data_IF_669174590841
#
_entry.id   IF_669174590841
#
_cell.length_a   1.000
_cell.length_b   1.000
_cell.length_c   1.000
_cell.angle_alpha   90.00
_cell.angle_beta   90.00
_cell.angle_gamma   90.00
#
_symmetry.space_group_name_H-M   'P 1'
#
loop_
_entity.id
_entity.type
_entity.pdbx_description
1 polymer ?
#
# COMPACT_ATOMS: atom_id res chain seq x y z
N UNK A 1 -5.57 4.35 27.80
CA UNK A 1 -6.09 2.93 26.79
C UNK A 1 -5.88 3.07 25.53
N UNK A 2 -6.58 5.01 25.23
CA UNK A 2 -6.56 5.04 23.58
C UNK A 2 -5.19 4.97 22.81
N UNK A 3 -4.14 6.11 23.56
CA UNK A 3 -2.90 5.90 22.82
C UNK A 3 -1.83 4.20 22.20
N UNK A 4 -2.57 3.16 23.11
CA UNK A 4 -1.98 2.23 22.82
C UNK A 4 -2.89 1.05 21.62
N UNK A 5 -4.30 1.59 21.55
CA UNK A 5 -5.09 1.58 20.68
C UNK A 5 -4.46 2.33 19.18
N UNK A 6 -4.42 3.25 19.26
CA UNK A 6 -4.22 4.03 18.36
C UNK A 6 -2.37 3.71 17.82
N UNK A 7 -1.73 3.41 18.22
CA UNK A 7 -0.77 2.39 17.81
C UNK A 7 -1.15 1.40 17.77
N UNK A 8 -1.44 0.64 18.17
CA UNK A 8 -1.74 -1.07 17.36
C UNK A 8 -2.50 -0.71 16.44
N UNK A 9 -3.31 0.06 15.97
CA UNK A 9 -3.90 -0.01 14.37
C UNK A 9 -2.80 0.91 13.64
N UNK A 10 -2.53 1.77 13.91
CA UNK A 10 -1.24 2.17 13.13
C UNK A 10 -0.19 1.32 12.59
N UNK A 11 0.52 0.34 13.03
CA UNK A 11 1.16 -0.81 13.02
C UNK A 11 0.39 -1.94 12.28
N UNK A 12 -0.80 -2.28 12.65
CA UNK A 12 -1.81 -3.59 11.92
C UNK A 12 -1.78 -3.01 10.28
N UNK A 13 -2.19 -1.54 10.14
CA UNK A 13 -2.35 -0.89 9.25
C UNK A 13 -1.86 0.03 8.52
N UNK A 14 -0.14 -0.61 8.35
CA UNK A 14 1.19 0.02 7.93
C UNK A 14 0.95 -0.23 6.50
N UNK A 15 1.55 0.63 5.61
CA UNK A 15 1.38 0.98 3.92
C UNK A 15 2.07 -0.51 3.33
N UNK A 16 3.05 -1.35 4.28
CA UNK A 16 3.46 -2.58 3.23
C UNK A 16 2.58 -3.82 3.25
N UNK A 17 1.48 -3.35 4.18
CA UNK A 17 0.23 -4.37 4.41
C UNK A 17 -0.82 -4.42 2.51
N UNK A 18 -0.58 -3.07 2.51
CA UNK A 18 -1.52 -3.00 1.09
C UNK A 18 -1.73 -3.65 -0.09
N UNK A 19 -0.39 -4.05 -0.59
CA UNK A 19 0.03 -5.06 -1.89
C UNK A 19 -1.25 -6.67 -1.25
N UNK A 20 -0.89 -7.12 -0.37
CA UNK A 20 -1.63 -8.06 0.23
C UNK A 20 -3.32 -7.88 0.30
N UNK A 21 -3.48 -7.16 0.58
CA UNK A 21 -5.22 -6.30 0.59
C UNK A 21 -5.14 -6.40 -0.53
N UNK A 22 -4.73 -5.73 -1.57
CA UNK A 22 -5.39 -5.40 -3.22
C UNK A 22 -5.62 -6.56 -3.75
N UNK A 23 -4.01 -7.72 -3.51
CA UNK A 23 -4.12 -9.03 -4.17
C UNK A 23 -5.40 -9.91 -3.70
N UNK A 24 -5.30 -9.90 -2.50
CA UNK A 24 -6.92 -10.83 -1.64
C UNK A 24 -7.98 -9.88 -2.12
N UNK A 25 -8.11 -8.88 -2.42
CA UNK A 25 -9.34 -8.52 -3.32
C UNK A 25 -9.53 -9.16 -5.11
N UNK A 26 -8.71 -8.64 -5.36
CA UNK A 26 -8.46 -9.24 -6.79
C UNK A 26 -8.89 -10.82 -7.06
N UNK A 27 -8.19 -11.59 -5.82
CA UNK A 27 -7.43 -12.70 -5.99
C UNK A 27 -9.11 -13.62 -5.64
N UNK A 28 -9.69 -13.27 -4.39
CA UNK A 28 -10.78 -14.03 -3.75
C UNK A 28 -12.04 -12.92 -4.09
N UNK A 29 -12.07 -11.57 -4.38
CA UNK A 29 -13.25 -11.20 -4.18
C UNK A 29 -13.80 -10.78 -5.46
N UNK A 30 -12.73 -10.80 -6.28
CA UNK A 30 -13.38 -10.52 -7.60
C UNK A 30 -12.69 -11.49 -8.29
N UNK A 31 -13.40 -13.21 -8.12
CA UNK A 31 -12.54 -13.97 -8.92
C UNK A 31 -12.45 -13.94 -10.76
N UNK A 32 -13.66 -13.38 -11.15
CA UNK A 32 -13.46 -12.87 -12.69
C UNK A 32 -12.64 -11.93 -13.29
N UNK A 33 -11.85 -11.46 -12.47
CA UNK A 33 -11.17 -10.53 -12.82
C UNK A 33 -9.56 -11.00 -13.29
N UNK A 34 -9.20 -12.29 -13.07
CA UNK A 34 -8.11 -12.66 -13.76
C UNK A 34 -8.12 -14.60 -13.53
N UNK A 35 -7.24 -14.80 -14.83
CA UNK A 35 -7.23 -16.43 -14.77
C UNK A 35 -6.50 -16.98 -13.81
N UNK A 36 -6.17 -16.75 -12.71
CA UNK A 36 -5.45 -17.13 -11.93
C UNK A 36 -5.70 -18.02 -11.84
N UNK A 37 -5.44 -19.55 -11.72
CA UNK A 37 -6.07 -21.03 -10.87
C UNK A 37 -6.10 -20.83 -9.50
N UNK A 38 -6.80 -21.67 -9.01
CA UNK A 38 -7.42 -21.93 -7.56
C UNK A 38 -6.35 -22.22 -6.46
N UNK A 39 -5.63 -23.35 -7.23
CA UNK A 39 -4.24 -23.72 -6.87
C UNK A 39 -3.37 -22.90 -6.38
N UNK A 40 -2.90 -21.95 -7.37
CA UNK A 40 -1.99 -20.90 -7.07
C UNK A 40 -2.09 -19.64 -6.46
N UNK A 41 -3.04 -19.56 -5.79
CA UNK A 41 -3.68 -17.78 -5.73
C UNK A 41 -2.88 -17.74 -4.25
N UNK A 42 -3.30 -18.94 -3.33
CA UNK A 42 -2.76 -18.99 -1.89
C UNK A 42 -1.13 -18.52 -1.89
N UNK A 43 -0.34 -18.91 -2.71
CA UNK A 43 1.12 -18.88 -3.01
C UNK A 43 1.48 -17.84 -3.48
N UNK A 44 0.86 -17.30 -4.49
CA UNK A 44 0.49 -16.32 -5.15
C UNK A 44 0.59 -15.16 -3.76
N UNK A 45 -0.51 -15.25 -3.40
CA UNK A 45 -0.69 -14.12 -2.14
C UNK A 45 0.59 -13.86 -1.00
N UNK A 46 0.37 -15.20 -0.79
CA UNK A 46 1.62 -15.45 0.74
C UNK A 46 3.17 -14.82 -0.42
N UNK A 47 3.56 -15.23 -1.65
CA UNK A 47 4.48 -14.44 -2.10
C UNK A 47 4.43 -13.48 -2.07
N UNK A 48 3.24 -12.28 -2.24
CA UNK A 48 3.01 -10.97 -2.29
C UNK A 48 3.65 -10.33 -0.35
N UNK A 49 2.64 -11.36 0.25
CA UNK A 49 3.35 -11.15 1.67
C UNK A 49 4.73 -10.78 2.09
N UNK A 50 5.23 -12.15 1.80
CA UNK A 50 6.89 -12.13 1.96
C UNK A 50 7.61 -10.90 1.46
N UNK A 51 7.36 -10.76 0.23
CA UNK A 51 8.04 -9.88 -0.56
C UNK A 51 7.89 -8.36 -0.28
N UNK A 52 6.55 -8.00 -0.24
CA UNK A 52 6.58 -6.75 -0.17
C UNK A 52 5.75 -6.08 1.26
N UNK A 53 5.74 -7.03 2.97
CA UNK A 53 5.75 -6.96 4.03
C UNK A 53 6.37 -7.41 3.99
N UNK A 54 6.71 -8.84 4.44
CA UNK A 54 8.04 -9.30 5.17
C UNK A 54 9.26 -8.94 5.20
N UNK A 55 9.90 -8.85 4.18
CA UNK A 55 10.94 -8.52 3.98
C UNK A 55 11.69 -7.42 3.73
N UNK A 56 10.93 -6.33 3.56
CA UNK A 56 11.16 -5.01 3.58
C UNK A 56 10.94 -4.60 5.28
N UNK A 57 9.84 -4.90 5.86
CA UNK A 57 9.58 -4.71 7.59
C UNK A 57 10.92 -5.19 8.30
N UNK A 58 11.69 -6.75 7.70
CA UNK A 58 12.75 -7.11 8.17
C UNK A 58 13.65 -6.13 7.95
N UNK A 59 13.92 -5.50 7.17
CA UNK A 59 15.30 -4.96 6.24
C UNK A 59 15.55 -3.40 7.04
N UNK A 60 13.79 -2.68 7.27
CA UNK A 60 13.42 -1.47 8.25
C UNK A 60 14.07 -1.90 9.80
N UNK A 61 13.63 -3.11 10.26
CA UNK A 61 13.96 -3.25 11.82
C UNK A 61 15.21 -3.41 11.49
N UNK A 62 16.81 -3.86 10.76
CA UNK A 62 17.99 -4.15 10.63
C UNK A 62 18.64 -2.77 10.32
N UNK A 63 17.92 -2.11 9.67
CA UNK A 63 18.76 -0.69 9.96
C UNK A 63 18.02 0.25 11.01
N UNK A 64 17.23 -0.25 12.23
CA UNK A 64 17.26 0.20 13.47
C UNK A 64 17.92 -0.44 14.13
N UNK A 65 18.36 -1.41 14.11
CA UNK A 65 19.32 -2.89 15.03
C UNK A 65 20.78 -2.05 14.69
N UNK A 66 21.18 -1.57 13.57
CA UNK A 66 22.33 -0.92 13.35
C UNK A 66 22.53 0.07 13.47
N UNK A 67 21.62 1.18 13.91
CA UNK A 67 21.63 2.55 14.38
C UNK A 67 21.53 3.54 13.41
N UNK A 68 21.91 2.70 11.73
CA UNK A 68 21.34 3.62 10.83
C UNK A 68 20.11 4.30 10.90
N UNK A 69 19.37 4.33 11.23
CA UNK A 69 17.93 5.27 11.39
C UNK A 69 17.69 5.34 12.91
N UNK A 70 17.37 6.20 13.46
CA UNK A 70 17.14 6.94 14.84
C UNK A 70 15.68 5.96 15.81
N UNK A 71 14.77 5.81 14.71
CA UNK A 71 13.81 5.46 15.15
C UNK A 71 12.79 4.74 14.00
N UNK A 72 11.91 3.40 14.55
CA UNK A 72 11.12 3.59 13.31
C UNK A 72 9.96 4.23 12.75
N UNK A 73 9.79 4.96 14.03
CA UNK A 73 8.80 6.19 13.72
C UNK A 73 8.71 7.17 12.79
N UNK A 74 9.90 7.25 12.36
CA UNK A 74 11.03 8.25 11.79
C UNK A 74 10.34 9.69 11.53
N UNK A 75 10.43 10.24 12.48
CA UNK A 75 9.91 11.52 12.97
C UNK A 75 10.23 12.71 12.00
N UNK A 76 11.44 13.04 11.33
CA UNK A 76 12.03 13.30 10.26
C UNK A 76 11.76 12.87 9.43
N UNK A 77 11.33 13.74 7.97
CA UNK A 77 11.50 13.31 6.41
C UNK A 77 12.81 13.11 6.43
N UNK A 78 13.96 13.04 6.87
CA UNK A 78 14.98 12.83 6.28
C UNK A 78 15.44 11.77 6.74
N UNK A 79 15.11 11.19 8.16
CA UNK A 79 15.16 9.45 7.90
C UNK A 79 14.30 8.72 7.66
N UNK A 80 13.31 8.90 6.65
CA UNK A 80 12.20 8.52 5.78
C UNK A 80 13.04 7.85 4.22
N UNK A 81 14.17 8.69 4.40
CA UNK A 81 14.26 8.90 2.72
C UNK A 81 15.16 7.34 2.73
N UNK A 82 16.35 6.55 3.30
CA UNK A 82 16.66 5.19 3.58
C UNK A 82 15.71 4.28 3.50
N UNK A 83 14.73 4.54 4.54
CA UNK A 83 13.79 3.32 4.36
C UNK A 83 12.44 3.31 3.03
N UNK A 84 12.17 4.32 2.68
CA UNK A 84 11.36 4.58 1.60
C UNK A 84 12.14 4.30 0.46
N UNK A 85 12.77 4.81 -0.32
CA UNK A 85 14.17 4.36 -1.43
C UNK A 85 14.54 2.36 -1.01
N UNK A 86 14.73 2.41 -0.21
CA UNK A 86 15.16 0.91 0.04
C UNK A 86 13.40 -0.26 -0.39
N UNK A 87 12.32 0.23 0.34
CA UNK A 87 11.16 -0.31 -0.46
C UNK A 87 10.74 -0.37 -1.68
N UNK A 88 11.14 0.92 -2.37
CA UNK A 88 10.71 0.90 -3.18
C UNK A 88 11.98 0.35 -4.09
N UNK A 89 12.98 0.32 -4.10
CA UNK A 89 13.92 -1.20 -5.21
C UNK A 89 13.36 -2.35 -4.68
N UNK A 90 12.98 -2.72 -2.91
CA UNK A 90 12.31 -3.79 -3.68
C UNK A 90 11.02 -3.96 -4.30
N UNK A 91 10.11 -3.35 -4.30
CA UNK A 91 8.94 -3.15 -5.20
C UNK A 91 9.63 -3.31 -6.57
N UNK A 92 10.03 -2.20 -7.09
CA UNK A 92 10.57 -2.33 -8.57
C UNK A 92 11.46 -3.98 -8.71
N UNK A 93 12.20 -4.46 -7.98
CA UNK A 93 12.63 -6.01 -8.16
C UNK A 93 11.56 -7.02 -8.21
N UNK A 94 10.51 -6.70 -7.20
CA UNK A 94 9.08 -8.36 -7.25
C UNK A 94 8.30 -7.75 -8.44
N UNK A 95 8.37 -6.31 -8.65
CA UNK A 95 7.42 -5.82 -10.03
C UNK A 95 8.08 -6.61 -11.29
N UNK A 96 9.42 -6.13 -11.32
CA UNK A 96 10.57 -6.96 -12.45
C UNK A 96 10.19 -8.73 -12.45
N UNK A 97 10.32 -9.48 -11.54
CA UNK A 97 10.01 -11.06 -11.39
C UNK A 97 8.86 -10.82 -11.93
N UNK A 98 7.64 -10.17 -11.42
CA UNK A 98 6.01 -10.54 -11.94
C UNK A 98 6.15 -10.51 -13.14
N UNK A 99 6.46 -9.46 -14.36
CA UNK A 99 6.81 -9.05 -15.43
C UNK A 99 7.72 -9.86 -16.06
N UNK A 100 8.93 -9.85 -16.02
CA UNK A 100 9.54 -10.70 -16.99
C UNK A 100 9.98 -12.36 -16.33
N UNK A 101 9.69 -12.52 -15.23
CA UNK A 101 10.18 -14.24 -14.83
C UNK A 101 8.51 -15.10 -14.97
N UNK A 102 7.40 -15.05 -14.18
CA UNK A 102 6.53 -15.46 -13.77
C UNK A 102 5.28 -15.63 -14.84
N UNK A 103 5.35 -14.61 -15.83
CA UNK A 103 4.48 -14.23 -16.58
C UNK A 103 2.63 -14.25 -15.88
N UNK A 104 2.84 -13.67 -14.92
CA UNK A 104 1.64 -13.67 -14.56
C UNK A 104 0.69 -12.68 -15.11
N UNK A 105 -0.73 -13.11 -14.55
CA UNK A 105 -1.98 -12.66 -15.71
C UNK A 105 -2.03 -10.76 -15.42
N UNK A 106 -1.86 -10.32 -16.60
CA UNK A 106 -1.90 -8.72 -16.70
C UNK A 106 -2.38 -8.01 -15.93
N UNK A 107 -3.38 -8.04 -15.12
CA UNK A 107 -4.20 -7.38 -13.96
C UNK A 107 -2.94 -7.34 -12.92
N UNK A 108 -2.67 -8.76 -12.49
CA UNK A 108 -1.43 -9.06 -11.37
C UNK A 108 -0.20 -8.34 -11.45
N UNK A 109 0.37 -8.23 -12.56
CA UNK A 109 1.71 -7.43 -13.25
C UNK A 109 1.08 -5.70 -13.08
N UNK A 110 0.17 -5.53 -13.32
CA UNK A 110 -0.38 -3.93 -13.81
C UNK A 110 -0.35 -3.37 -12.09
N UNK A 111 -1.00 -4.27 -11.79
CA UNK A 111 -1.14 -3.80 -9.91
C UNK A 111 0.02 -3.94 -9.29
N UNK A 112 0.61 -4.32 -9.32
CA UNK A 112 2.28 -4.29 -8.70
C UNK A 112 3.02 -3.36 -9.56
N UNK A 113 2.62 -2.83 -10.56
CA UNK A 113 3.68 -1.76 -11.43
C UNK A 113 2.80 -0.24 -10.79
N UNK A 114 1.83 -0.25 -11.05
CA UNK A 114 0.81 0.80 -10.17
C UNK A 114 1.41 0.97 -8.64
N UNK A 115 1.39 0.14 -7.91
CA UNK A 115 1.92 0.15 -6.33
C UNK A 115 3.29 0.72 -6.29
N UNK A 116 3.79 0.16 -7.38
CA UNK A 116 5.87 0.73 -7.04
C UNK A 116 5.72 1.83 -7.88
N UNK A 117 5.08 2.01 -8.79
CA UNK A 117 5.00 3.63 -8.80
C UNK A 117 4.68 4.77 -7.99
N UNK A 118 3.52 3.92 -7.38
CA UNK A 118 2.93 5.11 -5.70
C UNK A 118 3.72 5.28 -4.41
N UNK A 119 4.51 4.30 -4.68
CA UNK A 119 5.97 3.74 -3.27
C UNK A 119 6.68 4.83 -4.25
N UNK A 120 7.33 4.95 -5.62
CA UNK A 120 8.09 5.37 -6.27
C UNK A 120 7.98 7.14 -5.69
N UNK A 121 6.75 7.32 -6.13
CA UNK A 121 6.34 8.88 -5.64
C UNK A 121 5.75 9.21 -4.82
N UNK A 122 5.47 8.66 -3.34
CA UNK A 122 5.85 9.04 -2.57
C UNK A 122 7.09 9.39 -1.97
N UNK A 123 8.44 8.54 -2.32
CA UNK A 123 9.31 8.62 -2.05
C UNK A 123 10.07 9.83 -2.23
N UNK A 124 9.92 10.14 -4.09
CA UNK A 124 9.86 11.78 -4.26
C UNK A 124 9.49 12.40 -3.54
N UNK A 125 8.20 12.94 -3.10
CA UNK A 125 7.51 13.70 -2.77
C UNK A 125 7.57 14.06 -1.35
N UNK A 126 8.22 13.10 -0.08
CA UNK A 126 8.99 12.92 0.98
C UNK A 126 10.17 13.82 1.28
N UNK A 127 10.61 13.52 -0.30
CA UNK A 127 12.39 14.40 0.03
C UNK A 127 12.41 15.55 0.50
N UNK A 128 10.98 16.26 -0.56
CA UNK A 128 10.51 17.89 -0.38
C UNK A 128 9.47 17.85 0.96
N UNK A 129 8.97 17.16 1.33
CA UNK A 129 7.84 17.61 2.48
C UNK A 129 7.13 16.32 3.03
N UNK A 130 6.84 16.28 4.22
CA UNK A 130 6.37 15.20 5.19
C UNK A 130 5.01 14.86 4.68
N UNK A 131 4.95 13.66 3.69
CA UNK A 131 4.19 12.80 3.86
C UNK A 131 3.53 11.77 4.26
N UNK A 132 2.22 11.28 4.46
CA UNK A 132 1.44 10.32 5.30
C UNK A 132 1.62 9.06 4.24
N UNK A 133 2.51 8.51 4.66
CA UNK A 133 2.58 6.96 4.25
C UNK A 133 1.64 6.08 4.34
N UNK A 134 0.92 6.18 5.56
CA UNK A 134 -0.74 5.24 5.37
C UNK A 134 -1.54 6.00 4.79
N UNK A 135 -1.75 6.71 4.99
CA UNK A 135 -2.96 7.57 4.25
C UNK A 135 -2.21 6.89 2.59
N UNK A 136 -1.39 7.23 1.77
CA UNK A 136 -1.04 7.10 0.73
C UNK A 136 -1.53 5.69 0.72
N UNK A 137 -1.06 4.73 1.21
CA UNK A 137 -1.50 2.66 0.80
C UNK A 137 -3.17 3.36 0.54
N UNK A 138 -3.58 3.21 1.59
CA UNK A 138 -4.93 3.42 2.38
C UNK A 138 -6.04 3.81 1.58
N UNK A 139 -6.08 5.00 0.47
CA UNK A 139 -6.33 5.81 -0.25
C UNK A 139 -5.98 5.24 -1.53
N UNK A 140 -4.74 4.97 -1.83
CA UNK A 140 -5.00 3.68 -3.14
C UNK A 140 -5.17 2.33 -3.22
N UNK A 141 -5.16 1.74 -2.32
CA UNK A 141 -5.97 0.30 -2.18
C UNK A 141 -7.61 0.82 -2.91
N UNK A 142 -7.88 2.29 -1.49
CA UNK A 142 -9.45 2.70 -1.84
C UNK A 142 -9.84 3.02 -3.35
N UNK A 143 -9.01 3.71 -4.18
CA UNK A 143 -8.96 3.97 -5.37
C UNK A 143 -9.52 2.65 -6.42
N UNK A 144 -8.21 1.50 -6.14
CA UNK A 144 -8.64 0.62 -6.78
C UNK A 144 -9.76 -0.32 -6.21
N UNK A 145 -10.23 0.16 -5.38
CA UNK A 145 -11.44 -0.99 -5.00
C UNK A 145 -12.26 -0.24 -5.87
N UNK A 146 -12.81 1.20 -5.67
CA UNK A 146 -13.50 1.86 -6.82
C UNK A 146 -13.73 1.59 -8.14
N UNK A 147 -12.75 1.74 -8.89
CA UNK A 147 -12.36 1.41 -10.13
C UNK A 147 -12.70 -0.23 -10.54
N UNK A 148 -12.30 -0.82 -9.50
CA UNK A 148 -12.94 -2.29 -9.53
C UNK A 148 -14.40 -2.94 -9.56
N UNK A 149 -14.57 -1.97 -8.64
CA UNK A 149 -16.44 -2.04 -8.35
C UNK A 149 -16.87 -1.36 -9.99
N UNK A 150 -16.32 0.01 -10.38
CA UNK A 150 -17.20 -0.09 -11.85
C UNK A 150 -16.84 -0.91 -12.83
N UNK A 151 -15.72 -1.72 -12.83
CA UNK A 151 -15.65 -2.53 -14.33
C UNK A 151 -16.13 -4.07 -13.84
N UNK A 152 -16.33 -4.55 -12.33
CA UNK A 152 -16.79 -5.73 -12.26
C UNK A 152 -18.38 -5.80 -11.11
N UNK A 153 -19.19 -4.83 -12.10
CA UNK A 153 -20.51 -4.79 -11.17
C UNK A 153 -20.89 -5.80 -10.48
N UNK A 154 -21.25 -5.91 -9.17
CA UNK A 154 -21.91 -7.04 -8.68
C UNK A 154 -21.99 -6.70 -7.34
N UNK A 155 -21.76 -5.83 -6.40
CA UNK A 155 -22.04 -5.52 -5.23
C UNK A 155 -20.98 -5.72 -4.55
N UNK A 156 -20.37 -6.85 -4.43
CA UNK A 156 -19.30 -7.48 -3.78
C UNK A 156 -18.26 -7.05 -2.97
N UNK A 157 -17.95 -6.00 -3.74
CA UNK A 157 -17.46 -4.87 -3.37
C UNK A 157 -17.58 -3.20 -2.66
N UNK A 158 -19.14 -3.23 -2.53
CA UNK A 158 -19.66 -2.22 -2.19
C UNK A 158 -19.23 -2.08 -0.22
N UNK A 159 -18.56 -3.14 0.66
CA UNK A 159 -18.30 -3.38 1.58
C UNK A 159 -17.21 -3.27 1.95
N UNK A 160 -16.04 -3.82 1.35
CA UNK A 160 -14.80 -3.60 1.00
C UNK A 160 -14.54 -1.83 0.90
N UNK A 161 -14.95 -1.05 -0.05
CA UNK A 161 -15.35 0.34 0.17
C UNK A 161 -15.25 0.63 1.22
N UNK A 162 -16.87 0.81 1.56
CA UNK A 162 -17.53 1.57 2.83
C UNK A 162 -16.33 1.22 3.70
N UNK A 163 -15.85 -0.07 3.87
CA UNK A 163 -14.66 -0.38 5.01
C UNK A 163 -13.74 0.14 4.87
N UNK A 164 -13.04 0.47 3.51
CA UNK A 164 -11.86 1.05 3.07
C UNK A 164 -12.06 2.53 3.60
N UNK A 165 -13.08 3.17 3.51
CA UNK A 165 -13.09 4.93 3.65
C UNK A 165 -13.58 4.85 4.99
N UNK A 166 -13.85 4.22 5.78
CA UNK A 166 -14.08 4.35 7.49
C UNK A 166 -12.39 4.26 8.17
N UNK A 167 -12.30 3.15 7.40
CA UNK A 167 -10.31 2.78 8.05
C UNK A 167 -9.57 3.90 7.83
N UNK A 168 -9.47 4.70 6.44
CA UNK A 168 -8.73 5.71 6.11
C UNK A 168 -9.00 6.68 7.67
N UNK A 169 -10.44 6.79 7.56
CA UNK A 169 -10.96 7.83 8.61
C UNK A 169 -10.30 7.46 10.35
N UNK A 170 -10.51 6.39 10.22
CA UNK A 170 -9.52 5.95 11.53
C UNK A 170 -8.36 6.03 11.86
N UNK A 171 -7.85 5.02 10.62
CA UNK A 171 -5.77 5.14 10.63
C UNK A 171 -5.64 6.76 10.62
N UNK A 172 -6.18 8.07 9.93
CA UNK A 172 -6.19 9.46 9.89
C UNK A 172 -6.30 10.14 11.25
N UNK A 173 -6.92 9.42 11.96
CA UNK A 173 -7.31 10.23 13.17
C UNK A 173 -6.27 9.07 14.22
N UNK A 174 -5.94 8.50 13.76
CA UNK A 174 -4.84 7.64 15.01
C UNK A 174 -3.45 8.65 14.70
N UNK A 175 -3.13 8.85 13.74
CA UNK A 175 -1.76 9.47 13.26
C UNK A 175 -1.93 11.05 13.86
N UNK A 176 -3.02 11.80 13.61
CA UNK A 176 -3.21 13.38 14.51
C UNK A 176 -3.27 12.83 15.82
N UNK A 177 -4.01 11.96 16.61
CA UNK A 177 -4.06 11.54 17.88
C UNK A 177 -2.57 11.07 18.51
N UNK A 178 -1.82 10.49 18.02
CA UNK A 178 -0.25 10.03 17.92
C UNK A 178 0.93 11.90 17.70
N UNK A 179 0.29 12.46 17.05
CA UNK A 179 1.22 13.70 17.32
C UNK A 179 1.74 13.46 15.86
N UNK A 180 1.99 12.21 14.64
CA UNK A 180 2.99 11.39 14.26
C UNK A 180 2.59 12.45 12.59
N UNK A 181 1.33 13.24 12.34
CA UNK A 181 1.29 14.20 10.92
C UNK A 181 0.28 15.14 11.76
N UNK A 182 0.43 16.44 10.82
CA UNK A 182 -0.60 17.48 10.54
C UNK A 182 -1.27 17.04 9.61
N UNK A 183 -2.85 17.92 9.87
CA UNK A 183 -3.98 17.55 8.89
C UNK A 183 -3.50 17.53 7.27
N UNK A 184 -2.67 18.74 6.56
CA UNK A 184 -2.03 18.95 5.38
C UNK A 184 -0.84 17.84 5.25
N UNK A 185 -0.58 16.95 5.61
CA UNK A 185 0.47 16.15 5.32
C UNK A 185 -0.26 14.52 4.84
N UNK A 186 -1.58 14.53 5.87
CA UNK A 186 -2.37 12.99 5.79
C UNK A 186 -3.58 13.64 4.92
N UNK A 187 -3.50 14.75 4.39
CA UNK A 187 -4.77 14.86 3.16
C UNK A 187 -3.89 14.78 1.97
N UNK A 188 -2.23 15.53 2.04
CA UNK A 188 -1.51 15.14 0.99
C UNK A 188 -1.01 13.54 0.63
N UNK A 189 -0.96 12.80 1.64
CA UNK A 189 -1.23 11.56 1.43
C UNK A 189 -1.90 10.95 0.98
N UNK A 190 -3.13 11.19 1.29
CA UNK A 190 -4.79 10.57 0.92
C UNK A 190 -5.13 11.26 -0.72
N UNK A 191 -4.10 12.39 -0.81
CA UNK A 191 -4.57 12.33 -2.38
C UNK A 191 -3.41 11.81 -3.30
N UNK A 192 -2.44 11.90 -3.00
CA UNK A 192 -1.10 11.01 -3.73
C UNK A 192 -1.91 9.88 -3.95
N UNK A 193 -1.94 8.97 -2.88
CA UNK A 193 -2.40 7.77 -3.25
C UNK A 193 -3.94 7.38 -3.70
N UNK A 194 -4.57 8.11 -3.41
CA UNK A 194 -6.33 8.04 -3.81
C UNK A 194 -5.77 8.40 -6.19
N UNK A 195 -5.05 9.42 -6.20
CA UNK A 195 -5.17 10.24 -7.79
C UNK A 195 -4.34 8.91 -8.08
N UNK A 196 -3.27 8.40 -7.71
CA UNK A 196 -2.09 7.97 -8.28
C UNK A 196 -2.63 6.44 -8.92
N UNK A 197 -3.04 5.81 -7.93
CA UNK A 197 -4.07 4.32 -8.31
C UNK A 197 -5.34 4.76 -8.93
N UNK A 198 -6.04 5.68 -8.71
CA UNK A 198 -7.65 6.05 -9.72
C UNK A 198 -7.18 6.14 -10.65
N UNK A 199 -6.34 7.13 -11.16
CA UNK A 199 -5.94 7.32 -12.63
C UNK A 199 -5.18 6.08 -13.29
N UNK A 200 -4.32 5.36 -12.71
CA UNK A 200 -3.39 4.32 -12.80
C UNK A 200 -4.74 3.07 -13.50
N UNK A 201 -5.32 2.62 -12.68
CA UNK A 201 -6.47 1.72 -13.02
C UNK A 201 -7.59 2.37 -13.76
N UNK A 202 -8.02 3.79 -13.93
CA UNK A 202 -8.93 4.04 -14.87
C UNK A 202 -8.80 3.92 -16.24
N UNK A 203 -7.74 4.29 -16.52
CA UNK A 203 -7.10 3.75 -17.93
C UNK A 203 -6.57 2.41 -18.28
N UNK A 204 -6.34 1.92 -17.52
CA UNK A 204 -6.06 -0.09 -17.44
C UNK A 204 -6.99 -0.16 -17.63
N UNK A 205 -8.25 -0.50 -16.80
CA UNK A 205 -9.38 -0.94 -17.00
C UNK A 205 -11.02 -0.43 -17.72
N UNK A 206 -11.06 0.70 -17.70
CA UNK A 206 -12.27 1.43 -18.40
C UNK A 206 -12.07 1.90 -19.46
#
# INVERSE_FOLDING_TARGET
>A
MYRKLALLLSIVFQPLVVPSMVFAVILYLVPNATNVPDEIKGSLLLMVLVTTLLIPMLSVFGLRYMDTIPSIHMANKRERFLPFGMVSIFYVVVTYFFYARLNYDELIVFSMIAMTGTIILLTVVTFFWKVSAHLTGLSGFLAILVVMSWKFPGGTLLYPVIGTVLLCGVVASCRLYLDAHKPAELAAGFGLGFITCFVAFYYFLL
#
